data_IF_350257024168
#
_entry.id   IF_350257024168
#
_cell.length_a   1.000
_cell.length_b   1.000
_cell.length_c   1.000
_cell.angle_alpha   90.00
_cell.angle_beta   90.00
_cell.angle_gamma   90.00
#
_symmetry.space_group_name_H-M   'P 1'
#
loop_
_entity.id
_entity.type
_entity.pdbx_description
1 polymer ?
#
# COMPACT_ATOMS: atom_id res chain seq x y z
N UNK A 1 -12.55 17.06 25.38
CA UNK A 1 -12.40 16.13 25.26
C UNK A 1 -10.99 15.81 24.64
N UNK A 2 -9.95 15.30 25.11
CA UNK A 2 -8.65 14.67 24.55
C UNK A 2 -8.56 13.61 23.90
N UNK A 3 -8.40 13.34 22.33
CA UNK A 3 -8.06 12.37 21.49
C UNK A 3 -6.88 11.88 21.30
N UNK A 4 -7.03 10.62 21.97
CA UNK A 4 -5.48 10.09 21.61
C UNK A 4 -5.41 9.36 20.12
N UNK A 5 -4.08 9.01 20.03
CA UNK A 5 -3.94 8.43 18.42
C UNK A 5 -2.89 7.24 18.70
N UNK A 6 -3.65 6.26 17.86
CA UNK A 6 -3.02 4.77 17.66
C UNK A 6 -2.52 4.62 16.56
N UNK A 7 -0.98 4.55 16.86
CA UNK A 7 -0.68 3.55 15.08
C UNK A 7 -0.59 2.40 15.40
N UNK A 8 -0.50 1.29 14.32
CA UNK A 8 -0.42 0.11 13.87
C UNK A 8 0.63 -0.01 12.58
N UNK A 9 1.52 -1.24 12.99
CA UNK A 9 3.03 -0.77 12.21
C UNK A 9 2.77 -2.35 11.90
N UNK A 10 2.70 -2.92 10.11
CA UNK A 10 2.90 -4.41 9.67
C UNK A 10 3.35 -4.40 8.79
N UNK A 11 4.45 -5.43 8.93
CA UNK A 11 5.42 -5.86 8.53
C UNK A 11 4.98 -6.52 7.01
N UNK A 12 5.60 -6.45 6.01
CA UNK A 12 4.67 -7.13 4.49
C UNK A 12 5.88 -7.52 3.79
N UNK A 13 6.66 -8.57 4.22
CA UNK A 13 7.70 -9.14 2.94
C UNK A 13 7.31 -8.45 1.68
N UNK A 14 8.35 -8.18 0.91
CA UNK A 14 8.14 -8.12 -0.82
C UNK A 14 6.41 -7.45 -0.82
N UNK A 15 6.26 -6.39 -0.25
CA UNK A 15 5.22 -5.41 -0.40
C UNK A 15 5.50 -4.38 -1.94
N UNK A 16 6.57 -3.89 -2.10
CA UNK A 16 7.19 -3.39 -3.21
C UNK A 16 7.14 -3.56 -4.06
N UNK A 17 7.63 -5.07 -4.81
CA UNK A 17 7.73 -5.89 -5.38
C UNK A 17 6.26 -6.43 -5.70
N UNK A 18 5.55 -6.90 -5.09
CA UNK A 18 4.07 -7.08 -5.55
C UNK A 18 3.37 -5.80 -5.77
N UNK A 19 3.65 -4.20 -5.10
CA UNK A 19 2.66 -3.42 -5.92
C UNK A 19 3.60 -2.70 -7.11
N UNK A 20 4.93 -3.42 -7.69
CA UNK A 20 5.24 -2.96 -8.73
C UNK A 20 4.87 -4.44 -9.63
N UNK A 21 4.58 -5.49 -9.57
CA UNK A 21 3.69 -6.12 -10.19
C UNK A 21 2.21 -6.19 -10.79
N UNK A 22 1.49 -5.24 -9.53
CA UNK A 22 0.21 -4.86 -9.48
C UNK A 22 -0.17 -3.46 -10.66
N UNK A 23 1.17 -3.24 -10.26
CA UNK A 23 1.22 -1.83 -11.65
C UNK A 23 0.87 -2.65 -13.10
N UNK A 24 1.82 -3.08 -13.24
CA UNK A 24 1.93 -3.91 -14.67
C UNK A 24 2.66 -2.79 -15.48
N UNK A 25 1.65 -2.86 -16.94
CA UNK A 25 1.97 -2.16 -17.64
C UNK A 25 1.57 -0.55 -17.42
N UNK A 26 1.03 -0.04 -16.59
CA UNK A 26 0.20 1.22 -16.54
C UNK A 26 2.02 2.31 -16.43
N UNK A 27 1.85 2.97 -17.05
CA UNK A 27 2.75 4.65 -17.24
C UNK A 27 2.62 4.88 -15.27
N UNK A 28 3.93 5.28 -15.03
CA UNK A 28 4.45 5.47 -13.99
C UNK A 28 4.24 6.79 -13.55
N UNK A 29 4.26 7.85 -14.34
CA UNK A 29 4.15 9.44 -14.81
C UNK A 29 2.38 9.45 -14.20
N UNK A 30 1.73 9.31 -15.10
CA UNK A 30 0.47 9.72 -14.49
C UNK A 30 -0.16 8.81 -12.98
N UNK A 31 -0.11 7.43 -13.08
CA UNK A 31 0.18 6.81 -11.75
C UNK A 31 0.36 7.51 -10.50
N UNK A 32 1.98 7.86 -10.53
CA UNK A 32 2.00 9.11 -9.48
C UNK A 32 1.47 10.17 -9.46
N UNK A 33 1.47 10.99 -10.63
CA UNK A 33 0.06 12.30 -10.20
C UNK A 33 -1.73 12.02 -10.17
N UNK A 34 -1.86 11.05 -9.82
CA UNK A 34 -3.19 10.89 -9.39
C UNK A 34 -3.17 10.20 -7.66
N UNK A 35 -1.72 9.63 -7.52
CA UNK A 35 -1.33 9.59 -6.06
C UNK A 35 -0.90 10.48 -4.87
N UNK A 36 -1.30 11.59 -6.02
CA UNK A 36 0.00 12.87 -5.57
C UNK A 36 1.32 13.02 -4.87
N UNK A 37 2.21 12.07 -5.97
CA UNK A 37 3.62 12.07 -5.51
C UNK A 37 4.75 12.40 -6.85
N UNK A 38 5.87 12.01 -6.69
CA UNK A 38 6.81 12.31 -8.04
C UNK A 38 6.95 10.63 -8.33
N UNK A 39 6.79 10.94 -9.85
CA UNK A 39 7.35 9.48 -10.39
C UNK A 39 8.88 8.79 -9.77
N UNK A 40 9.28 9.59 -9.01
CA UNK A 40 10.84 8.79 -8.39
C UNK A 40 10.79 8.28 -6.79
N UNK A 41 9.65 9.19 -6.53
CA UNK A 41 8.76 8.50 -4.77
C UNK A 41 7.91 7.11 -5.21
N UNK A 42 7.20 6.93 -6.26
CA UNK A 42 6.49 5.75 -6.51
C UNK A 42 7.34 4.72 -6.67
N UNK A 43 8.66 4.89 -7.67
CA UNK A 43 9.48 3.84 -7.94
C UNK A 43 10.65 3.52 -6.55
N UNK A 44 10.83 4.72 -5.83
CA UNK A 44 11.78 3.81 -4.84
C UNK A 44 10.55 3.17 -3.72
N UNK A 45 9.10 3.35 -3.72
CA UNK A 45 7.96 2.40 -3.04
C UNK A 45 7.79 1.03 -3.61
N UNK A 46 8.07 1.15 -4.93
CA UNK A 46 8.07 0.03 -5.99
C UNK A 46 9.08 -1.11 -5.83
N UNK A 47 10.49 -0.16 -5.71
CA UNK A 47 11.77 -0.89 -5.34
C UNK A 47 12.40 -1.11 -3.95
N UNK A 48 11.56 -0.87 -3.23
CA UNK A 48 12.45 -0.84 -1.71
C UNK A 48 11.49 -1.66 -0.85
N UNK A 49 11.82 -2.59 -0.63
CA UNK A 49 10.86 -3.40 0.44
C UNK A 49 11.33 -3.01 2.06
N UNK A 50 11.63 -1.88 2.67
CA UNK A 50 11.80 -1.80 3.76
C UNK A 50 11.23 -0.42 3.96
N UNK A 51 10.27 0.29 3.40
CA UNK A 51 9.69 1.57 3.08
C UNK A 51 8.29 1.31 3.78
N UNK A 52 8.03 2.02 5.07
CA UNK A 52 6.41 2.18 5.21
C UNK A 52 5.85 3.24 4.40
N UNK A 53 4.71 2.69 4.45
CA UNK A 53 3.62 3.43 3.28
C UNK A 53 2.12 3.52 4.30
N UNK A 54 1.86 5.16 4.41
CA UNK A 54 0.22 4.93 4.90
C UNK A 54 -0.62 4.48 4.26
N UNK A 55 -1.65 3.87 5.33
CA UNK A 55 -2.73 2.65 4.88
C UNK A 55 -3.36 3.42 3.78
N UNK A 56 -3.45 4.53 3.59
CA UNK A 56 -4.57 5.47 2.98
C UNK A 56 -3.72 5.57 1.53
N UNK A 57 -2.54 5.68 1.49
CA UNK A 57 -1.97 5.66 0.43
C UNK A 57 -1.60 4.23 -0.53
N UNK A 58 -1.73 3.58 0.47
CA UNK A 58 -1.95 1.79 -0.25
C UNK A 58 -3.56 1.40 -0.44
N UNK A 59 -4.25 1.97 -0.34
CA UNK A 59 -5.76 2.16 -0.54
C UNK A 59 -5.82 2.91 -2.02
N UNK A 60 -5.24 4.02 -2.28
CA UNK A 60 -5.35 4.85 -3.30
C UNK A 60 -4.07 3.75 -4.27
N UNK A 61 -3.19 3.41 -4.46
CA UNK A 61 -2.40 2.56 -5.44
C UNK A 61 -3.48 1.18 -5.51
N UNK A 62 -4.08 0.32 -4.64
CA UNK A 62 -4.90 -0.77 -5.07
C UNK A 62 -6.03 0.14 -5.73
N UNK A 63 -6.48 0.96 -6.01
CA UNK A 63 -7.45 1.77 -6.78
C UNK A 63 -7.09 1.48 -8.36
N UNK A 64 -6.01 2.53 -7.97
CA UNK A 64 -5.15 2.72 -9.90
C UNK A 64 -4.60 1.47 -10.10
N UNK A 65 -4.55 0.52 -9.38
CA UNK A 65 -3.59 -0.85 -10.14
C UNK A 65 -4.67 -1.68 -10.32
N UNK A 66 -5.91 -1.63 -9.88
CA UNK A 66 -6.87 -2.87 -9.94
C UNK A 66 -6.95 -4.09 -9.34
N UNK A 67 -7.42 -5.40 -10.33
CA UNK A 67 -8.02 -6.38 -9.08
C UNK A 67 -6.46 -7.02 -8.33
N UNK A 68 -5.19 -6.44 -8.67
CA UNK A 68 -4.30 -6.92 -8.27
C UNK A 68 -3.89 -6.07 -7.18
N UNK A 69 -4.02 -4.57 -7.37
CA UNK A 69 -3.68 -3.95 -6.16
C UNK A 69 -5.04 -4.18 -5.26
N UNK A 70 -6.12 -4.64 -5.39
CA UNK A 70 -7.35 -5.27 -4.31
C UNK A 70 -6.56 -6.33 -3.83
N UNK A 71 -6.35 -7.19 -4.40
CA UNK A 71 -5.83 -8.20 -3.81
C UNK A 71 -4.66 -8.08 -2.62
N UNK A 72 -4.28 -7.65 -2.92
CA UNK A 72 -2.91 -6.92 -2.11
C UNK A 72 -3.42 -6.14 -0.64
N UNK A 73 -4.45 -4.98 -1.17
CA UNK A 73 -5.21 -4.59 0.03
C UNK A 73 -5.89 -5.28 1.23
N UNK A 74 -6.36 -6.26 0.17
CA UNK A 74 -6.96 -7.65 1.10
C UNK A 74 -6.50 -8.25 2.20
N UNK A 75 -4.81 -8.52 1.86
CA UNK A 75 -4.32 -9.65 2.22
C UNK A 75 -4.12 -8.37 3.39
N UNK A 76 -3.56 -7.35 3.05
CA UNK A 76 -2.77 -6.38 4.05
C UNK A 76 -4.08 -6.14 5.09
N UNK A 77 -5.45 -5.98 5.01
CA UNK A 77 -6.18 -6.20 5.99
C UNK A 77 -6.49 -7.22 6.89
N UNK A 78 -6.78 -8.34 5.94
CA UNK A 78 -6.64 -9.57 6.94
C UNK A 78 -5.66 -9.76 8.23
N UNK A 79 -4.18 -8.75 7.80
CA UNK A 79 -3.50 -8.98 8.61
C UNK A 79 -3.32 -8.16 9.66
N UNK A 80 -3.79 -6.99 9.31
CA UNK A 80 -4.65 -6.03 10.24
C UNK A 80 -5.69 -6.51 11.42
N UNK A 81 -6.69 -7.14 10.76
CA UNK A 81 -7.55 -7.64 11.67
C UNK A 81 -6.87 -8.99 12.99
N UNK A 82 -6.13 -9.81 11.97
CA UNK A 82 -5.52 -11.08 12.69
C UNK A 82 -4.49 -10.57 13.76
N UNK A 83 -3.87 -9.04 14.07
CA UNK A 83 -2.93 -8.84 14.88
C UNK A 83 -3.98 -7.42 15.73
N UNK A 84 -5.25 -7.54 15.47
CA UNK A 84 -6.06 -7.11 16.09
C UNK A 84 -6.78 -8.14 17.23
N UNK A 85 -6.90 -9.46 16.65
CA UNK A 85 -7.28 -10.19 17.78
C UNK A 85 -9.02 -10.14 17.19
N UNK A 86 -9.00 -9.83 16.02
CA UNK A 86 -10.43 -10.06 15.23
C UNK A 86 -10.05 -10.56 14.27
N UNK A 87 -10.40 -12.02 14.91
CA UNK A 87 -10.75 -12.96 13.76
C UNK A 87 -12.12 -13.35 13.45
N UNK A 88 -12.48 -13.60 12.42
CA UNK A 88 -14.03 -13.83 11.42
C UNK A 88 -13.85 -15.87 11.63
#
# INVERSE_FOLDING_TARGET
>A
MQTMKVQIEIEIENLGEMLKEARGDKEPTPVAYELGMTTSNLYRIESEGNKSIPFDRLKGMALMYGADGQKILSQVKSLVLKELGVEE
#
